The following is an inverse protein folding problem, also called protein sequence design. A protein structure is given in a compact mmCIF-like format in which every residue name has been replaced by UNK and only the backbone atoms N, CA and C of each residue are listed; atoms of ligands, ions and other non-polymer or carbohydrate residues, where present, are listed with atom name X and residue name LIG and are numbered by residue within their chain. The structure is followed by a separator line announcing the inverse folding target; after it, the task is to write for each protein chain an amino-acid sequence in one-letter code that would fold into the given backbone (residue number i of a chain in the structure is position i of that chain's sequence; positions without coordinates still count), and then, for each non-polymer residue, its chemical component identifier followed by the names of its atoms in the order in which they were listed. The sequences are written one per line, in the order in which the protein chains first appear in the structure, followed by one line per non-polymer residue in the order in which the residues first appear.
data_IF_817100475273
#
_entry.id   IF_817100475273
#
_cell.length_a   1.000
_cell.length_b   1.000
_cell.length_c   1.000
_cell.angle_alpha   90.00
_cell.angle_beta   90.00
_cell.angle_gamma   90.00
#
_symmetry.space_group_name_H-M   'P 1'
#
loop_
_entity.id
_entity.type
_entity.pdbx_description
1 polymer ?
#
# COMPACT_ATOMS: atom_id res chain seq x y z
N UNK A 1 77.18 -61.30 -47.96
CA UNK A 1 76.72 -62.30 -47.65
C UNK A 1 74.93 -61.26 -47.08
N UNK A 2 74.19 -62.09 -46.85
CA UNK A 2 72.73 -61.23 -46.13
C UNK A 2 72.35 -60.19 -46.93
N UNK A 3 70.57 -60.07 -47.34
CA UNK A 3 69.77 -58.81 -47.74
C UNK A 3 69.62 -58.22 -46.65
N UNK A 4 68.91 -57.13 -46.24
CA UNK A 4 68.20 -56.07 -45.72
C UNK A 4 67.47 -55.40 -46.98
N UNK A 5 66.08 -55.72 -46.80
CA UNK A 5 65.17 -54.52 -47.46
C UNK A 5 64.46 -53.58 -46.20
N UNK A 6 64.57 -52.28 -46.13
CA UNK A 6 63.88 -51.58 -45.37
C UNK A 6 62.77 -50.59 -46.37
N UNK A 7 61.57 -50.21 -45.70
CA UNK A 7 60.29 -50.46 -46.07
C UNK A 7 59.91 -48.94 -46.49
N UNK A 8 59.81 -48.16 -47.60
CA UNK A 8 59.41 -47.21 -48.23
C UNK A 8 57.91 -47.21 -47.18
N UNK A 9 57.99 -46.34 -46.42
CA UNK A 9 56.59 -45.72 -45.50
C UNK A 9 55.97 -44.21 -46.13
N UNK A 10 55.04 -44.53 -46.93
CA UNK A 10 54.48 -43.19 -47.50
C UNK A 10 53.82 -42.00 -46.71
N UNK A 11 54.13 -41.34 -46.72
CA UNK A 11 53.63 -39.91 -45.26
C UNK A 11 52.06 -39.86 -46.08
N UNK A 12 50.84 -40.04 -45.00
CA UNK A 12 49.90 -40.00 -45.01
C UNK A 12 49.54 -38.53 -44.67
N UNK A 13 49.36 -37.72 -45.58
CA UNK A 13 48.72 -36.35 -44.88
C UNK A 13 47.39 -36.42 -43.86
N UNK A 14 47.47 -35.81 -42.75
CA UNK A 14 45.53 -35.84 -42.16
C UNK A 14 44.84 -35.22 -43.15
N UNK A 15 43.15 -36.00 -42.62
CA UNK A 15 42.24 -34.68 -43.80
C UNK A 15 41.88 -33.85 -43.22
N UNK A 16 41.63 -32.41 -43.73
CA UNK A 16 41.01 -30.99 -43.38
C UNK A 16 39.96 -31.16 -42.18
N UNK A 17 39.82 -30.33 -41.20
CA UNK A 17 38.66 -30.89 -40.36
C UNK A 17 37.13 -30.50 -41.08
N UNK A 18 36.46 -31.66 -40.87
CA UNK A 18 34.88 -31.43 -40.57
C UNK A 18 34.37 -29.91 -40.62
N UNK A 19 33.90 -29.36 -41.52
CA UNK A 19 33.31 -27.82 -40.89
C UNK A 19 31.71 -28.34 -40.24
N UNK A 20 32.19 -28.12 -39.29
CA UNK A 20 30.72 -28.15 -37.99
C UNK A 20 29.78 -27.29 -38.37
N UNK A 21 28.50 -27.55 -38.71
CA UNK A 21 27.48 -26.33 -38.76
C UNK A 21 27.25 -25.61 -37.97
N UNK A 22 27.22 -24.21 -38.11
CA UNK A 22 26.57 -23.39 -37.01
C UNK A 22 25.26 -23.43 -36.88
N UNK A 23 24.49 -23.49 -35.97
CA UNK A 23 22.72 -23.36 -35.84
C UNK A 23 22.64 -22.23 -36.12
N UNK A 24 21.62 -22.26 -37.05
CA UNK A 24 20.79 -20.88 -37.70
C UNK A 24 19.97 -19.78 -36.43
N UNK A 25 20.71 -18.25 -36.34
CA UNK A 25 20.11 -17.34 -35.80
C UNK A 25 19.13 -16.53 -36.60
N UNK A 26 17.79 -16.92 -35.63
CA UNK A 26 16.91 -16.13 -36.36
C UNK A 26 16.70 -14.61 -35.97
N UNK A 27 17.74 -13.81 -36.63
CA UNK A 27 18.15 -12.26 -35.94
C UNK A 27 17.37 -11.28 -36.62
N UNK A 28 16.50 -11.62 -37.81
CA UNK A 28 15.70 -10.64 -39.33
C UNK A 28 14.69 -10.12 -39.27
N UNK A 29 13.57 -10.78 -38.38
CA UNK A 29 12.07 -10.49 -38.29
C UNK A 29 11.68 -9.14 -37.48
N UNK A 30 12.58 -8.99 -36.19
CA UNK A 30 11.84 -7.56 -35.17
C UNK A 30 12.16 -6.21 -35.69
N UNK A 31 11.77 -6.13 -37.04
CA UNK A 31 12.78 -4.59 -37.73
C UNK A 31 11.69 -3.85 -37.98
N UNK A 32 10.16 -5.13 -38.77
CA UNK A 32 9.54 -3.87 -39.92
C UNK A 32 8.30 -3.72 -39.16
N UNK A 33 7.89 -4.43 -37.70
CA UNK A 33 6.91 -3.59 -37.47
C UNK A 33 6.62 -2.77 -36.53
N UNK A 34 7.76 -1.89 -35.76
CA UNK A 34 7.92 -0.80 -35.06
C UNK A 34 7.85 0.58 -35.63
N UNK A 35 7.09 0.66 -36.96
CA UNK A 35 7.10 1.64 -37.90
C UNK A 35 5.69 1.99 -37.68
N UNK A 36 4.02 1.05 -37.82
CA UNK A 36 3.43 1.55 -37.99
C UNK A 36 2.13 2.12 -36.85
N UNK A 37 2.81 2.30 -35.55
CA UNK A 37 2.30 2.69 -34.22
C UNK A 37 2.23 4.10 -34.13
N UNK A 38 2.83 4.53 -34.73
CA UNK A 38 3.43 6.59 -34.66
C UNK A 38 2.38 7.40 -35.67
N UNK A 39 1.27 7.12 -36.06
CA UNK A 39 0.52 7.89 -36.83
C UNK A 39 -0.77 8.02 -36.47
N UNK A 40 -1.54 7.62 -35.24
CA UNK A 40 -2.99 7.91 -34.80
C UNK A 40 -2.91 8.35 -33.20
N UNK A 41 -2.52 9.76 -33.41
CA UNK A 41 -2.76 10.93 -32.37
C UNK A 41 -2.90 12.29 -32.88
N UNK A 42 -2.76 12.81 -33.46
CA UNK A 42 -2.73 14.14 -34.27
C UNK A 42 -3.92 14.73 -34.73
N UNK A 43 -5.31 14.37 -33.46
CA UNK A 43 -6.14 15.04 -34.12
C UNK A 43 -5.86 16.64 -33.79
N UNK A 44 -6.90 17.44 -34.47
CA UNK A 44 -6.64 18.80 -34.44
C UNK A 44 -7.72 19.74 -33.19
N UNK A 45 -7.32 20.26 -32.26
CA UNK A 45 -8.12 21.01 -31.46
C UNK A 45 -7.58 22.44 -31.69
N UNK A 46 -8.53 22.96 -32.53
CA UNK A 46 -8.63 24.69 -32.57
C UNK A 46 -9.60 25.32 -31.81
N UNK A 47 -9.15 26.02 -30.83
CA UNK A 47 -10.13 27.61 -30.27
C UNK A 47 -9.15 28.82 -29.97
N UNK A 48 -8.97 29.69 -30.75
CA UNK A 48 -7.98 30.92 -30.38
C UNK A 48 -8.59 31.86 -29.57
N UNK A 49 -7.25 31.77 -29.05
CA UNK A 49 -7.32 33.56 -28.32
C UNK A 49 -8.52 34.69 -28.03
N UNK A 50 -8.33 34.68 -26.53
CA UNK A 50 -8.73 35.72 -25.74
C UNK A 50 -7.18 35.68 -24.88
N UNK A 51 -6.63 36.95 -25.25
CA UNK A 51 -5.89 37.55 -23.77
C UNK A 51 -7.11 38.98 -23.50
N UNK A 52 -6.86 39.40 -22.35
CA UNK A 52 -7.13 40.33 -21.12
C UNK A 52 -6.15 40.57 -19.76
N UNK A 53 -6.21 41.56 -19.82
CA UNK A 53 -5.11 42.24 -18.81
C UNK A 53 -5.82 41.75 -17.19
N UNK A 54 -4.55 41.74 -16.27
CA UNK A 54 -4.47 42.32 -14.90
C UNK A 54 -5.44 41.62 -13.87
N UNK A 55 -5.62 41.39 -12.53
CA UNK A 55 -5.08 41.90 -11.81
C UNK A 55 -3.97 41.46 -10.55
N UNK A 56 -2.86 41.97 -10.01
CA UNK A 56 -2.32 41.90 -8.84
C UNK A 56 -3.30 42.28 -7.55
N UNK A 57 -3.26 41.46 -6.54
CA UNK A 57 -4.04 41.27 -5.50
C UNK A 57 -3.23 40.47 -4.40
N UNK A 58 -3.17 40.89 -3.21
CA UNK A 58 -1.95 40.47 -2.35
C UNK A 58 -2.28 39.05 -1.01
N UNK A 59 -1.26 38.08 -1.30
CA UNK A 59 -1.30 37.37 -0.59
C UNK A 59 -1.64 37.91 1.21
N UNK A 60 -2.83 36.63 2.13
CA UNK A 60 -3.05 37.10 2.95
C UNK A 60 -3.86 36.21 4.24
N UNK A 61 -2.96 35.30 5.14
CA UNK A 61 -3.33 34.61 6.36
C UNK A 61 -4.33 35.49 6.40
N UNK A 62 -5.67 34.51 7.19
CA UNK A 62 -6.08 34.70 8.88
C UNK A 62 -4.97 33.65 9.35
N UNK A 63 -5.45 35.26 10.85
CA UNK A 63 -4.65 33.65 12.23
C UNK A 63 -5.52 34.28 13.12
N UNK A 64 -5.87 33.18 14.39
CA UNK A 64 -6.51 33.67 15.44
C UNK A 64 -8.30 33.42 15.58
N UNK A 65 -9.05 32.83 15.76
CA UNK A 65 -10.35 32.88 16.91
C UNK A 65 -9.05 32.53 17.96
N UNK A 66 -10.11 33.44 19.11
CA UNK A 66 -9.66 33.07 20.72
C UNK A 66 -10.55 33.62 21.65
N UNK A 67 -10.98 32.69 22.48
CA UNK A 67 -11.98 32.69 23.62
C UNK A 67 -12.92 33.88 23.71
N UNK A 68 -14.21 33.37 23.58
CA UNK A 68 -15.10 33.73 24.38
C UNK A 68 -15.18 33.88 25.79
N UNK A 69 -15.66 34.93 26.51
CA UNK A 69 -15.48 34.95 27.82
C UNK A 69 -16.59 35.67 28.29
N UNK A 70 -17.63 35.37 28.11
CA UNK A 70 -19.37 36.42 28.58
C UNK A 70 -19.16 36.58 30.74
N UNK A 71 -18.91 37.38 30.41
CA UNK A 71 -19.31 38.33 32.21
C UNK A 71 -21.00 38.50 31.83
N UNK A 72 -21.52 38.24 33.25
CA UNK A 72 -23.46 38.74 33.46
C UNK A 72 -22.77 39.77 35.08
N UNK A 73 -22.99 40.55 35.03
CA UNK A 73 -22.97 41.16 36.90
C UNK A 73 -24.38 42.35 36.77
N UNK A 74 -24.84 41.96 37.82
CA UNK A 74 -25.87 42.51 38.42
C UNK A 74 -26.54 41.69 39.77
N UNK A 75 -27.63 41.94 40.59
CA UNK A 75 -27.03 42.94 41.24
C UNK A 75 -27.65 42.95 42.76
N UNK A 76 -27.76 44.25 43.46
CA UNK A 76 -27.87 44.86 44.96
C UNK A 76 -28.60 44.08 46.15
N UNK A 77 -28.82 44.13 47.61
CA UNK A 77 -30.00 43.81 48.28
C UNK A 77 -29.69 45.55 49.17
N UNK A 78 -31.17 45.59 49.83
CA UNK A 78 -30.96 44.89 50.76
C UNK A 78 -33.03 45.10 51.06
N UNK A 79 -33.47 45.43 53.03
CA UNK A 79 -32.93 44.95 54.05
C UNK A 79 -34.53 44.37 54.66
N UNK A 80 -34.57 43.59 55.34
CA UNK A 80 -35.67 43.49 56.65
C UNK A 80 -35.43 42.02 57.14
N UNK A 81 -36.12 41.91 58.18
CA UNK A 81 -35.91 42.28 59.54
C UNK A 81 -35.72 41.49 60.91
N UNK A 82 -35.43 41.46 61.82
CA UNK A 82 -36.02 41.42 63.72
C UNK A 82 -35.88 39.82 64.01
N UNK A 83 -34.75 39.65 64.93
CA UNK A 83 -34.84 39.12 65.84
C UNK A 83 -35.21 37.77 66.66
N UNK A 84 -35.27 36.78 67.72
CA UNK A 84 -33.71 36.80 68.12
C UNK A 84 -33.54 35.20 68.76
N UNK A 85 -33.01 34.56 69.60
CA UNK A 85 -32.03 33.44 69.73
C UNK A 85 -32.59 32.17 70.65
N UNK A 86 -32.13 31.64 71.49
CA UNK A 86 -30.13 31.06 71.64
C UNK A 86 -29.49 29.95 71.69
N UNK A 87 -29.60 28.89 72.49
CA UNK A 87 -28.01 28.79 72.90
C UNK A 87 -27.60 27.27 72.92
N UNK A 88 -26.14 26.93 72.86
CA UNK A 88 -25.65 25.41 73.27
C UNK A 88 -25.60 24.00 72.36
N UNK A 89 -24.56 23.30 72.33
CA UNK A 89 -23.39 23.14 73.11
C UNK A 89 -21.83 22.18 72.65
N UNK A 90 -21.03 23.03 72.52
CA UNK A 90 -19.56 22.19 72.92
C UNK A 90 -19.29 21.29 71.87
N UNK A 91 -17.69 21.47 71.08
CA UNK A 91 -16.36 21.24 71.26
C UNK A 91 -16.47 19.60 70.46
N UNK A 92 -15.15 20.09 69.92
CA UNK A 92 -13.86 18.93 69.53
C UNK A 92 -14.22 17.47 68.97
N UNK A 93 -13.51 17.42 67.65
CA UNK A 93 -12.58 16.50 67.85
C UNK A 93 -12.16 16.66 66.32
N UNK A 94 -10.17 16.46 66.40
CA UNK A 94 -9.50 16.75 65.26
C UNK A 94 -9.72 15.29 64.34
N UNK A 95 -9.08 15.70 63.26
CA UNK A 95 -8.63 14.94 62.28
C UNK A 95 -8.12 15.02 61.22
N UNK A 96 -6.50 15.11 60.65
CA UNK A 96 -6.06 14.79 59.78
C UNK A 96 -6.29 15.93 58.30
N UNK A 97 -5.47 16.53 57.27
CA UNK A 97 -5.81 17.00 56.23
C UNK A 97 -5.02 16.43 55.61
N UNK A 98 -5.46 16.08 54.58
CA UNK A 98 -3.99 16.36 52.74
C UNK A 98 -3.12 15.67 52.71
N UNK A 99 -3.30 14.40 51.62
CA UNK A 99 -2.24 13.65 51.46
C UNK A 99 -2.29 12.67 50.24
N UNK A 100 -2.75 13.20 48.83
CA UNK A 100 -2.89 12.35 47.84
C UNK A 100 -2.91 13.42 46.61
N UNK A 101 -2.00 13.16 45.46
CA UNK A 101 -1.92 14.28 44.59
C UNK A 101 -3.45 13.66 43.08
N UNK A 102 -3.59 14.52 42.78
CA UNK A 102 -4.55 14.52 41.54
C UNK A 102 -4.12 13.35 40.47
N UNK A 103 -4.52 11.88 40.08
CA UNK A 103 -4.01 11.23 39.34
C UNK A 103 -4.55 12.10 37.93
N UNK A 104 -3.35 11.97 36.86
CA UNK A 104 -3.92 12.11 35.32
C UNK A 104 -5.11 11.41 35.08
N UNK A 105 -6.33 11.91 34.58
CA UNK A 105 -6.96 10.88 34.05
C UNK A 105 -7.11 10.88 32.89
N UNK A 106 -6.25 9.93 31.94
CA UNK A 106 -6.24 9.50 31.04
C UNK A 106 -7.46 8.90 31.15
N UNK A 107 -8.53 9.78 30.00
CA UNK A 107 -9.83 8.98 29.47
C UNK A 107 -9.16 8.27 28.96
N UNK A 108 -9.39 6.90 28.59
CA UNK A 108 -10.38 5.54 27.61
C UNK A 108 -10.95 6.30 26.58
N UNK A 109 -10.70 5.85 25.41
CA UNK A 109 -11.48 6.04 24.73
C UNK A 109 -12.78 4.28 24.62
N UNK A 110 -13.49 5.18 25.39
CA UNK A 110 -14.24 3.71 26.01
C UNK A 110 -15.23 3.91 24.79
N UNK A 111 -15.14 3.35 23.47
CA UNK A 111 -16.02 2.41 22.16
C UNK A 111 -17.23 2.30 23.06
N UNK A 112 -18.69 3.10 22.99
CA UNK A 112 -19.80 2.55 23.42
C UNK A 112 -20.20 0.97 23.38
N UNK A 113 -20.82 0.30 24.20
CA UNK A 113 -20.77 -1.25 24.20
C UNK A 113 -21.56 -1.80 23.18
N UNK A 114 -22.70 -1.06 22.40
CA UNK A 114 -23.73 -1.38 21.19
C UNK A 114 -22.77 -1.51 20.36
N UNK A 115 -21.98 -0.50 19.75
CA UNK A 115 -21.47 -0.67 18.73
C UNK A 115 -19.95 -1.74 19.10
N UNK A 116 -19.04 -2.08 20.16
CA UNK A 116 -18.73 -2.97 20.06
C UNK A 116 -19.28 -4.78 20.00
N UNK A 117 -20.99 -4.37 20.87
CA UNK A 117 -21.56 -5.37 20.21
C UNK A 117 -21.57 -6.16 18.80
N UNK A 118 -21.98 -4.85 17.98
CA UNK A 118 -22.04 -4.95 16.69
C UNK A 118 -20.76 -4.99 15.74
N UNK A 119 -19.63 -4.92 15.92
CA UNK A 119 -18.57 -5.35 15.54
C UNK A 119 -18.36 -6.48 15.65
N UNK A 120 -18.71 -7.52 17.04
CA UNK A 120 -18.23 -8.67 17.34
C UNK A 120 -18.96 -9.52 16.54
N UNK A 121 -20.07 -9.34 16.17
CA UNK A 121 -20.76 -10.24 15.32
C UNK A 121 -20.45 -9.89 13.77
N UNK A 122 -20.34 -8.57 13.26
CA UNK A 122 -20.36 -8.38 12.11
C UNK A 122 -18.72 -8.90 11.35
N UNK A 123 -18.60 -8.95 9.84
CA UNK A 123 -17.55 -9.36 8.83
C UNK A 123 -16.78 -8.06 8.86
N UNK A 124 -17.30 -6.92 8.57
CA UNK A 124 -17.01 -5.37 8.42
C UNK A 124 -15.80 -5.36 9.23
N UNK A 125 -15.49 -5.43 10.83
CA UNK A 125 -14.03 -4.61 11.28
C UNK A 125 -13.21 -6.27 10.73
N UNK A 126 -13.74 -6.92 10.72
CA UNK A 126 -12.03 -7.87 10.34
C UNK A 126 -11.76 -7.72 8.37
N UNK A 127 -12.45 -7.30 7.65
CA UNK A 127 -12.47 -6.58 6.75
C UNK A 127 -11.60 -5.83 6.99
N UNK A 128 -11.89 -4.30 7.43
CA UNK A 128 -11.01 -3.00 7.82
C UNK A 128 -9.66 -3.19 8.26
N UNK A 129 -9.62 -4.32 9.21
CA UNK A 129 -8.05 -4.67 9.57
C UNK A 129 -7.73 -5.57 8.55
N UNK A 130 -7.96 -6.06 8.10
CA UNK A 130 -7.02 -6.91 6.56
C UNK A 130 -6.75 -6.20 5.73
N UNK A 131 -7.74 -4.99 5.29
CA UNK A 131 -7.38 -4.31 3.97
C UNK A 131 -6.89 -3.17 4.57
N UNK A 132 -6.64 -2.42 5.69
CA UNK A 132 -6.04 -1.44 6.23
C UNK A 132 -4.25 -1.94 6.00
N UNK A 133 -4.63 -3.06 6.84
CA UNK A 133 -2.64 -4.13 6.94
C UNK A 133 -1.86 -3.95 5.25
N UNK A 134 -3.05 -4.71 4.09
CA UNK A 134 -2.74 -4.82 3.17
C UNK A 134 -2.81 -3.15 2.27
N UNK A 135 -3.13 -2.36 2.72
CA UNK A 135 -2.60 -1.25 2.15
C UNK A 135 -1.30 -0.68 3.12
N UNK A 136 -1.49 -0.38 4.12
CA UNK A 136 0.26 -0.60 4.68
C UNK A 136 0.98 -1.40 4.43
N UNK A 137 0.80 -2.28 3.72
CA UNK A 137 1.84 -3.68 2.97
C UNK A 137 1.96 -2.80 1.94
N UNK A 138 1.51 -2.14 1.47
CA UNK A 138 1.79 -1.63 -0.31
C UNK A 138 2.91 -0.40 0.16
N UNK A 139 2.34 0.66 1.16
CA UNK A 139 3.51 1.50 1.41
C UNK A 139 4.22 1.07 1.34
N UNK A 140 5.16 -0.23 2.52
CA UNK A 140 5.78 -0.85 2.96
C UNK A 140 7.15 -1.54 1.43
N UNK A 141 6.42 -1.86 0.65
CA UNK A 141 7.01 -2.09 -0.51
C UNK A 141 7.42 -1.02 -1.63
N UNK A 142 6.63 0.43 -1.51
CA UNK A 142 7.22 1.45 -2.12
C UNK A 142 8.19 1.74 -1.23
N UNK A 143 7.84 1.84 -0.11
CA UNK A 143 9.05 2.62 0.60
C UNK A 143 10.59 1.63 0.44
N UNK A 144 10.55 0.77 -0.07
CA UNK A 144 11.38 -0.45 -0.34
C UNK A 144 11.73 0.03 -1.47
N UNK A 145 11.11 0.29 -2.66
CA UNK A 145 11.35 0.09 -3.84
C UNK A 145 12.30 1.77 -3.69
N UNK A 146 12.02 2.89 -3.78
CA UNK A 146 12.74 3.89 -2.91
C UNK A 146 14.08 4.04 -2.38
N UNK A 147 14.29 3.01 -1.22
CA UNK A 147 15.34 2.65 -0.41
C UNK A 147 16.46 1.69 -1.99
N UNK A 148 16.25 0.94 -2.92
CA UNK A 148 16.53 0.00 -3.55
C UNK A 148 16.78 1.30 -4.25
N UNK A 149 16.38 1.77 -5.09
CA UNK A 149 16.93 2.80 -6.07
C UNK A 149 17.73 3.72 -6.02
N UNK A 150 17.84 4.27 -4.34
CA UNK A 150 19.31 4.47 -4.15
C UNK A 150 20.39 4.27 -3.43
N UNK A 151 20.08 2.80 -3.10
CA UNK A 151 21.30 1.86 -2.42
C UNK A 151 21.58 1.06 -3.95
N UNK A 152 21.00 1.26 -4.84
CA UNK A 152 21.70 0.37 -6.33
C UNK A 152 22.09 1.97 -7.09
N UNK A 153 22.14 2.89 -7.03
CA UNK A 153 22.21 4.05 -8.02
C UNK A 153 21.48 3.96 -9.46
N UNK A 154 19.90 3.49 -9.22
CA UNK A 154 19.00 3.23 -9.99
C UNK A 154 17.88 4.21 -10.10
N UNK A 155 17.92 5.16 -11.02
CA UNK A 155 16.95 6.17 -10.88
C UNK A 155 16.09 5.97 -12.06
N UNK A 156 14.70 6.48 -12.23
CA UNK A 156 14.16 6.72 -13.59
C UNK A 156 13.97 7.60 -14.48
N UNK A 157 14.15 8.55 -13.31
CA UNK A 157 14.41 10.30 -14.06
C UNK A 157 15.95 10.60 -14.28
N UNK A 158 16.19 11.11 -15.22
CA UNK A 158 17.39 12.04 -15.23
C UNK A 158 17.51 13.54 -14.00
N UNK A 159 16.39 13.91 -13.92
CA UNK A 159 16.96 14.74 -12.87
C UNK A 159 17.31 14.22 -10.91
N UNK A 160 16.57 13.35 -11.11
CA UNK A 160 17.00 12.09 -9.57
C UNK A 160 18.52 11.63 -9.63
N UNK A 161 18.89 11.31 -10.86
CA UNK A 161 20.03 10.87 -11.56
C UNK A 161 21.33 11.62 -11.17
N UNK A 162 21.02 13.18 -12.37
CA UNK A 162 21.76 14.34 -11.72
C UNK A 162 21.85 14.52 -10.22
N UNK A 163 21.02 14.17 -9.40
CA UNK A 163 20.78 14.82 -7.79
C UNK A 163 21.78 14.05 -7.22
N UNK A 164 22.35 12.69 -7.23
CA UNK A 164 22.51 11.66 -6.65
C UNK A 164 23.79 11.01 -6.88
N UNK A 165 24.35 12.13 -8.41
CA UNK A 165 25.54 11.74 -8.92
C UNK A 165 26.03 11.56 -10.12
N UNK A 166 24.97 11.81 -11.07
CA UNK A 166 25.18 11.55 -12.34
C UNK A 166 24.15 11.02 -13.49
N UNK A 167 24.23 11.38 -14.91
CA UNK A 167 23.39 10.99 -15.77
C UNK A 167 23.35 9.01 -15.82
N UNK A 168 24.45 9.16 -15.87
CA UNK A 168 24.92 7.21 -15.55
C UNK A 168 24.36 6.63 -14.70
N UNK A 169 22.90 7.07 -13.47
CA UNK A 169 22.48 6.77 -12.73
C UNK A 169 21.02 6.31 -13.39
N UNK A 170 20.06 7.25 -14.28
CA UNK A 170 19.38 7.11 -15.12
C UNK A 170 19.30 5.52 -16.00
N UNK A 171 19.07 4.75 -14.68
CA UNK A 171 19.21 3.38 -15.37
C UNK A 171 17.85 2.33 -14.83
N UNK A 172 17.82 1.19 -15.66
CA UNK A 172 16.61 0.19 -15.06
C UNK A 172 17.90 -0.48 -14.11
N UNK A 173 17.24 -1.51 -12.98
CA UNK A 173 17.61 -2.26 -12.25
C UNK A 173 16.98 -3.18 -11.87
N UNK A 174 17.30 -4.56 -11.71
CA UNK A 174 16.65 -5.97 -11.98
C UNK A 174 15.77 -6.12 -10.38
N UNK A 175 16.48 -5.76 -9.36
CA UNK A 175 16.00 -5.39 -7.79
C UNK A 175 15.04 -4.22 -7.82
N UNK A 176 14.93 -3.21 -8.83
CA UNK A 176 14.48 -2.15 -8.98
C UNK A 176 12.82 -2.56 -9.19
N UNK A 177 13.39 -3.58 -10.53
CA UNK A 177 11.51 -3.90 -11.33
C UNK A 177 11.11 -4.68 -10.78
N UNK A 178 11.80 -5.59 -10.10
CA UNK A 178 11.04 -7.08 -8.92
C UNK A 178 10.53 -6.16 -7.72
N UNK A 179 10.80 -5.10 -7.14
CA UNK A 179 9.79 -4.24 -6.30
C UNK A 179 8.87 -4.14 -7.26
N UNK A 180 8.76 -2.96 -8.26
CA UNK A 180 7.98 -2.63 -8.97
C UNK A 180 6.90 -3.53 -9.53
N UNK A 181 7.41 -4.67 -10.40
CA UNK A 181 6.46 -6.03 -10.43
C UNK A 181 5.57 -6.41 -9.14
N UNK A 182 6.21 -6.50 -7.96
CA UNK A 182 5.39 -6.63 -6.70
C UNK A 182 4.12 -5.72 -6.46
N UNK A 183 4.82 -4.43 -6.38
CA UNK A 183 3.55 -3.45 -6.02
C UNK A 183 2.76 -3.28 -7.12
N UNK A 184 3.02 -3.68 -8.38
CA UNK A 184 1.94 -3.35 -9.40
C UNK A 184 1.34 -4.89 -9.30
N UNK A 185 1.94 -6.51 -9.08
CA UNK A 185 0.70 -7.35 -8.98
C UNK A 185 -0.38 -7.02 -7.57
N UNK A 186 0.74 -6.41 -6.60
CA UNK A 186 -0.15 -5.94 -5.48
C UNK A 186 -1.72 -4.58 -5.73
N UNK A 187 -1.46 -3.61 -6.76
CA UNK A 187 -2.27 -3.42 -7.50
C UNK A 187 -3.58 -4.06 -8.21
N UNK A 188 -3.20 -4.91 -8.64
CA UNK A 188 -3.78 -6.07 -9.80
C UNK A 188 -4.65 -6.96 -8.82
N UNK A 189 -4.64 -6.97 -7.29
CA UNK A 189 -5.29 -7.91 -6.52
C UNK A 189 -6.02 -7.82 -5.42
N UNK A 190 -4.84 -6.59 -4.71
CA UNK A 190 -5.62 -5.94 -3.44
C UNK A 190 -7.15 -4.88 -4.08
N UNK A 191 -6.90 -3.87 -4.96
CA UNK A 191 -7.98 -3.02 -5.54
C UNK A 191 -8.77 -4.17 -5.37
N UNK A 192 -9.09 -5.39 -6.36
CA UNK A 192 -10.21 -5.94 -6.41
C UNK A 192 -10.91 -6.15 -5.21
N UNK A 193 -9.81 -6.87 -4.08
CA UNK A 193 -10.01 -7.24 -3.27
C UNK A 193 -11.19 -6.43 -2.25
N UNK A 194 -10.36 -5.07 -2.12
CA UNK A 194 -10.71 -3.71 -1.24
C UNK A 194 -12.10 -3.62 -1.98
N UNK A 195 -12.67 -3.58 -3.26
CA UNK A 195 -14.35 -3.28 -3.68
C UNK A 195 -14.88 -4.85 -3.23
N UNK A 196 -14.67 -5.52 -3.45
CA UNK A 196 -15.22 -7.42 -3.19
C UNK A 196 -15.35 -7.12 -1.73
N UNK A 197 -14.43 -7.56 -1.02
CA UNK A 197 -14.71 -7.61 0.26
C UNK A 197 -15.27 -6.62 1.09
N UNK A 198 -15.26 -5.10 0.63
CA UNK A 198 -16.28 -3.75 1.23
C UNK A 198 -17.95 -4.78 1.00
N UNK A 199 -18.25 -4.46 -0.61
CA UNK A 199 -19.31 -5.53 -0.77
C UNK A 199 -20.18 -6.54 0.05
N UNK A 200 -19.27 -7.36 0.03
CA UNK A 200 -19.61 -8.65 0.86
C UNK A 200 -19.52 -8.38 2.22
N UNK A 201 -19.25 -7.54 3.02
CA UNK A 201 -19.01 -7.38 4.27
C UNK A 201 -20.68 -6.75 4.47
N UNK A 202 -21.53 -6.58 3.16
CA UNK A 202 -22.99 -5.99 3.34
C UNK A 202 -23.79 -7.06 3.58
N UNK A 203 -23.68 -8.23 2.22
CA UNK A 203 -24.39 -9.14 2.22
C UNK A 203 -24.90 -10.17 3.33
N UNK A 204 -24.65 -9.87 4.72
CA UNK A 204 -24.66 -10.33 5.76
C UNK A 204 -24.15 -11.72 5.79
N UNK A 205 -22.51 -12.06 4.98
CA UNK A 205 -22.13 -13.35 5.42
C UNK A 205 -21.85 -13.83 7.04
N UNK A 206 -22.02 -15.60 6.99
CA UNK A 206 -21.33 -15.83 8.01
C UNK A 206 -19.98 -15.42 8.92
N UNK A 207 -19.66 -14.95 9.99
CA UNK A 207 -18.86 -14.41 10.44
C UNK A 207 -18.02 -14.97 10.29
N UNK A 208 -17.63 -16.27 10.25
CA UNK A 208 -16.05 -17.17 10.43
C UNK A 208 -15.68 -17.18 9.27
N UNK A 209 -16.53 -17.77 8.31
CA UNK A 209 -16.45 -17.59 6.99
C UNK A 209 -15.55 -16.66 6.76
N UNK A 210 -16.60 -15.70 6.25
CA UNK A 210 -16.28 -14.17 5.78
C UNK A 210 -14.50 -13.71 6.59
N UNK A 211 -14.45 -13.80 8.04
CA UNK A 211 -13.02 -14.06 8.69
C UNK A 211 -11.92 -14.78 8.16
N UNK A 212 -12.26 -15.80 7.63
CA UNK A 212 -11.55 -16.71 7.18
C UNK A 212 -11.16 -16.38 5.40
N UNK A 213 -12.01 -16.10 4.50
CA UNK A 213 -11.63 -15.54 3.39
C UNK A 213 -11.20 -14.40 3.82
N UNK A 214 -11.04 -13.23 4.51
CA UNK A 214 -9.56 -11.94 4.66
C UNK A 214 -8.48 -12.30 5.06
N UNK A 215 -8.51 -13.57 6.14
CA UNK A 215 -7.67 -13.97 6.77
C UNK A 215 -6.45 -14.31 5.82
N UNK A 216 -7.14 -15.56 4.78
CA UNK A 216 -6.45 -16.55 3.49
C UNK A 216 -5.92 -15.43 2.79
N UNK A 217 -6.54 -14.15 2.27
CA UNK A 217 -5.95 -13.36 1.50
C UNK A 217 -5.21 -12.44 1.89
N UNK A 218 -5.12 -11.77 3.24
CA UNK A 218 -4.12 -11.56 3.30
C UNK A 218 -2.45 -12.28 3.44
N UNK A 219 -3.03 -13.17 4.57
CA UNK A 219 -1.64 -13.98 4.40
C UNK A 219 -0.88 -14.87 3.47
N UNK A 220 -1.79 -14.68 2.04
CA UNK A 220 -1.26 -15.19 0.95
C UNK A 220 -0.55 -13.82 -0.16
N UNK A 221 -1.23 -12.55 0.34
CA UNK A 221 -0.77 -11.60 0.05
C UNK A 221 0.59 -11.17 0.33
N UNK A 222 0.41 -11.66 2.08
CA UNK A 222 2.47 -11.04 2.86
C UNK A 222 3.21 -11.98 2.21
N UNK A 223 2.73 -13.98 1.91
CA UNK A 223 3.27 -14.60 1.64
C UNK A 223 3.96 -14.20 0.39
N UNK A 224 3.03 -13.87 -0.71
CA UNK A 224 3.22 -13.49 -2.01
C UNK A 224 4.09 -12.51 -2.30
N UNK A 225 4.24 -11.44 -0.99
CA UNK A 225 5.79 -10.41 -1.16
C UNK A 225 6.46 -10.68 -0.99
N UNK A 226 6.86 -11.79 0.46
CA UNK A 226 8.03 -12.08 0.69
C UNK A 226 8.49 -13.13 -0.41
N UNK A 227 7.88 -14.01 -0.76
CA UNK A 227 8.39 -14.71 -2.02
C UNK A 227 8.49 -13.39 -3.09
N UNK A 228 8.26 -12.74 -3.62
CA UNK A 228 8.54 -11.80 -4.68
C UNK A 228 10.34 -10.92 -4.31
N UNK A 229 9.71 -10.14 -3.11
CA UNK A 229 11.61 -9.39 -3.08
C UNK A 229 12.34 -10.21 -2.42
N UNK A 230 12.41 -11.79 -1.50
CA UNK A 230 13.07 -12.26 -0.98
C UNK A 230 13.78 -13.47 -1.85
N UNK A 231 12.92 -13.58 -3.42
CA UNK A 231 13.98 -14.21 -4.55
C UNK A 231 13.36 -15.84 -4.03
N UNK A 232 12.84 -16.35 -3.60
CA UNK A 232 12.27 -17.60 -3.01
C UNK A 232 12.11 -18.51 -4.54
N UNK A 233 12.47 -20.02 -4.63
CA UNK A 233 12.35 -20.89 -5.53
C UNK A 233 10.95 -21.04 -5.84
N UNK A 234 10.35 -20.83 -7.42
CA UNK A 234 9.57 -21.46 -7.84
C UNK A 234 8.78 -22.77 -7.06
N UNK A 235 7.76 -22.91 -6.68
CA UNK A 235 5.94 -22.63 -7.08
C UNK A 235 5.68 -21.88 -6.27
N UNK A 236 6.28 -21.22 -4.73
CA UNK A 236 6.01 -20.61 -3.67
C UNK A 236 5.33 -19.32 -3.59
N UNK A 237 6.18 -18.70 -4.72
CA UNK A 237 5.19 -17.31 -5.16
C UNK A 237 3.77 -17.13 -6.03
N UNK A 238 4.15 -18.25 -7.04
CA UNK A 238 2.48 -18.77 -8.19
C UNK A 238 1.66 -18.96 -6.80
N UNK A 239 1.47 -20.25 -5.94
CA UNK A 239 1.01 -20.78 -5.25
C UNK A 239 0.39 -19.72 -4.36
N UNK A 240 1.33 -18.95 -3.63
CA UNK A 240 0.54 -18.01 -2.65
C UNK A 240 0.04 -16.82 -3.65
N UNK A 241 -0.19 -16.54 -4.55
CA UNK A 241 -1.27 -15.84 -5.64
C UNK A 241 -2.43 -16.42 -5.69
N UNK A 242 -2.21 -17.91 -5.93
CA UNK A 242 -3.31 -18.48 -6.86
C UNK A 242 -4.32 -18.66 -5.32
N UNK A 243 -3.63 -19.20 -4.06
CA UNK A 243 -4.34 -19.30 -2.87
C UNK A 243 -5.16 -18.12 -2.23
N UNK A 244 -4.41 -16.35 -2.58
CA UNK A 244 -5.10 -15.59 -2.24
C UNK A 244 -6.41 -15.14 -3.18
N UNK A 245 -6.11 -15.91 -4.46
CA UNK A 245 -7.72 -15.55 -5.32
C UNK A 245 -8.67 -16.21 -5.06
N UNK A 246 -8.70 -17.33 -4.19
CA UNK A 246 -9.64 -18.28 -3.90
C UNK A 246 -11.07 -18.20 -2.79
N UNK A 247 -10.69 -16.74 -2.42
CA UNK A 247 -11.75 -15.82 -1.67
C UNK A 247 -12.09 -14.88 -2.51
N UNK A 248 -11.54 -14.46 -3.59
CA UNK A 248 -11.78 -13.24 -4.16
C UNK A 248 -12.99 -13.90 -5.19
N UNK A 249 -12.41 -14.79 -5.71
CA UNK A 249 -13.69 -15.70 -6.59
C UNK A 249 -14.81 -16.21 -6.21
N UNK A 250 -14.57 -16.31 -4.44
CA UNK A 250 -15.79 -16.71 -4.26
C UNK A 250 -16.39 -15.70 -3.21
N UNK A 251 -15.91 -14.63 -2.97
CA UNK A 251 -16.70 -13.21 -2.80
C UNK A 251 -17.17 -12.88 -4.11
N UNK A 252 -16.69 -12.65 -5.45
CA UNK A 252 -17.23 -12.55 -6.67
C UNK A 252 -18.07 -13.09 -6.83
N UNK A 253 -18.46 -14.41 -7.26
CA UNK A 253 -19.67 -15.49 -7.30
C UNK A 253 -20.66 -15.23 -6.49
N UNK A 254 -20.25 -15.35 -5.09
CA UNK A 254 -21.69 -14.75 -4.27
C UNK A 254 -22.13 -13.48 -4.50
N UNK A 255 -21.61 -12.08 -4.12
CA UNK A 255 -22.34 -10.83 -5.12
C UNK A 255 -22.64 -10.85 -6.10
N UNK A 256 -22.08 -11.55 -7.44
CA UNK A 256 -23.12 -11.65 -8.70
C UNK A 256 -24.07 -12.92 -8.52
N UNK A 257 -24.50 -13.69 -7.50
CA UNK A 257 -25.56 -14.63 -7.25
C UNK A 257 -26.62 -13.94 -6.61
N UNK A 258 -26.19 -12.63 -5.04
CA UNK A 258 -27.29 -12.32 -5.03
C UNK A 258 -27.66 -10.88 -5.90
N UNK A 259 -27.02 -10.42 -6.62
CA UNK A 259 -27.05 -9.49 -7.73
C UNK A 259 -28.29 -9.86 -8.71
N UNK A 260 -27.91 -11.27 -9.23
CA UNK A 260 -28.84 -11.68 -10.22
C UNK A 260 -30.28 -12.06 -9.81
N UNK A 261 -30.00 -12.53 -8.09
CA UNK A 261 -32.06 -12.68 -7.49
C UNK A 261 -32.73 -11.31 -7.15
N UNK A 262 -31.91 -10.14 -7.19
CA UNK A 262 -32.60 -9.02 -7.37
C UNK A 262 -32.65 -8.26 -8.22
N UNK A 263 -32.96 -8.72 -9.85
CA UNK A 263 -33.02 -8.42 -11.39
C UNK A 263 -34.53 -8.99 -11.68
#
# INVERSE_FOLDING_TARGET
MSRQASAFVPHTHPPPPRRQALPDAPMLQMKRQTRTRLRICQGRGVWGRRLDRGHSSALRLPQHLAAESGRVLCADRPPGGLSPPPPARRDTATRACCGRLPQSSRLPMEMPAPVLALVRGQALPAFLLCSTLLVIKMYVVAIITGQVRLRKKAFANPEDALRHGGLQYCRSDQDVDRCLRAHRNDMETIYPFLFLGLVYSFLGPDPFIARMHFLVFFLGRVVHTVAYLGKLRAPTRSLAYTLAQLPCASMAFQIVREAACHL
#
